data_IF_735236128957
#
_entry.id   IF_735236128957
#
_cell.length_a   1.000
_cell.length_b   1.000
_cell.length_c   1.000
_cell.angle_alpha   90.00
_cell.angle_beta   90.00
_cell.angle_gamma   90.00
#
_symmetry.space_group_name_H-M   'P 1'
#
loop_
_entity.id
_entity.type
_entity.pdbx_description
1 polymer ?
2 non-polymer ?
#
# COMPACT_ATOMS: atom_id res chain seq x y z
N UNK A 46 36.69 24.58 1.60
CA UNK A 46 37.26 25.89 1.17
C UNK A 46 36.42 27.04 1.74
N UNK A 47 35.84 27.86 0.87
CA UNK A 47 35.03 28.98 1.34
C UNK A 47 33.53 28.73 1.19
N UNK A 48 33.10 28.10 0.10
CA UNK A 48 31.62 27.93 0.01
C UNK A 48 31.17 26.66 0.71
N UNK A 49 31.88 25.57 0.46
CA UNK A 49 31.44 24.25 0.96
C UNK A 49 30.79 24.29 2.34
N UNK A 50 31.37 24.94 3.36
CA UNK A 50 30.66 24.99 4.65
C UNK A 50 29.33 25.70 4.56
N UNK A 51 29.19 26.71 3.71
CA UNK A 51 27.94 27.44 3.60
C UNK A 51 26.84 26.56 3.03
N UNK A 52 27.11 25.90 1.90
CA UNK A 52 26.12 25.01 1.32
C UNK A 52 25.77 23.89 2.29
N UNK A 53 26.75 23.42 3.05
CA UNK A 53 26.50 22.38 4.04
C UNK A 53 25.53 22.88 5.12
N UNK A 54 25.87 23.99 5.79
CA UNK A 54 24.99 24.59 6.78
C UNK A 54 23.60 24.80 6.20
N UNK A 55 23.54 25.37 5.00
CA UNK A 55 22.28 25.60 4.30
C UNK A 55 21.51 24.29 4.13
N UNK A 56 22.08 23.34 3.38
CA UNK A 56 21.33 22.12 3.05
C UNK A 56 20.99 21.30 4.27
N UNK A 57 21.96 21.15 5.19
CA UNK A 57 21.70 20.39 6.41
C UNK A 57 20.58 21.02 7.21
N UNK A 58 20.63 22.34 7.40
CA UNK A 58 19.64 22.98 8.27
C UNK A 58 18.27 22.98 7.61
N UNK A 59 18.23 23.09 6.29
CA UNK A 59 16.98 23.01 5.56
C UNK A 59 16.39 21.60 5.67
N UNK A 60 17.20 20.58 5.41
CA UNK A 60 16.74 19.20 5.46
C UNK A 60 16.34 18.81 6.88
N UNK A 61 16.94 19.44 7.88
CA UNK A 61 16.52 19.22 9.26
C UNK A 61 15.13 19.79 9.50
N UNK A 62 14.90 21.03 9.07
CA UNK A 62 13.61 21.67 9.27
C UNK A 62 12.50 20.89 8.59
N UNK A 63 12.66 20.59 7.30
CA UNK A 63 11.66 19.83 6.59
C UNK A 63 11.37 18.50 7.28
N UNK A 64 12.41 17.81 7.73
CA UNK A 64 12.24 16.49 8.31
C UNK A 64 11.57 16.56 9.67
N UNK A 65 11.93 17.55 10.48
CA UNK A 65 11.31 17.73 11.78
C UNK A 65 9.85 18.16 11.61
N UNK A 66 9.64 19.27 10.90
CA UNK A 66 8.28 19.72 10.60
C UNK A 66 7.50 18.64 9.89
N UNK A 67 8.09 18.04 8.85
CA UNK A 67 7.36 17.08 8.03
C UNK A 67 6.89 15.89 8.84
N UNK A 68 7.78 15.28 9.63
CA UNK A 68 7.39 14.06 10.31
C UNK A 68 6.51 14.33 11.52
N UNK A 69 6.77 15.38 12.30
CA UNK A 69 5.89 15.63 13.43
C UNK A 69 4.48 15.97 12.95
N UNK A 70 4.37 16.69 11.84
CA UNK A 70 3.09 16.88 11.19
C UNK A 70 2.40 15.54 10.91
N UNK A 71 3.06 14.66 10.15
CA UNK A 71 2.51 13.35 9.85
C UNK A 71 2.07 12.64 11.11
N UNK A 72 2.87 12.73 12.18
CA UNK A 72 2.50 12.06 13.43
C UNK A 72 1.29 12.73 14.07
N UNK A 73 1.32 14.06 14.20
CA UNK A 73 0.24 14.74 14.91
C UNK A 73 -1.09 14.61 14.16
N UNK A 74 -1.05 14.65 12.83
CA UNK A 74 -2.27 14.40 12.06
C UNK A 74 -2.81 13.01 12.36
N UNK A 75 -1.95 12.00 12.34
CA UNK A 75 -2.39 10.62 12.55
C UNK A 75 -2.85 10.40 13.99
N UNK A 76 -2.15 10.97 14.96
CA UNK A 76 -2.59 10.86 16.35
C UNK A 76 -3.93 11.56 16.54
N UNK A 77 -4.14 12.67 15.82
CA UNK A 77 -5.41 13.39 15.91
C UNK A 77 -6.57 12.53 15.38
N UNK A 78 -6.50 12.19 14.09
CA UNK A 78 -7.64 11.51 13.44
C UNK A 78 -7.66 9.99 13.60
N UNK A 79 -8.59 9.49 14.42
CA UNK A 79 -8.79 8.05 14.48
C UNK A 79 -9.19 7.49 13.12
N UNK A 80 -9.88 8.29 12.32
CA UNK A 80 -10.32 7.83 10.99
C UNK A 80 -9.11 7.51 10.12
N UNK A 81 -7.99 8.22 10.33
CA UNK A 81 -6.81 8.02 9.50
C UNK A 81 -6.08 6.71 9.81
N UNK A 82 -6.13 6.26 11.07
CA UNK A 82 -5.34 5.10 11.52
C UNK A 82 -5.82 3.81 10.85
N UNK A 83 -5.45 3.64 9.59
CA UNK A 83 -5.58 2.35 8.92
C UNK A 83 -4.34 1.50 9.21
N UNK A 84 -4.39 0.23 8.79
CA UNK A 84 -3.23 -0.63 9.03
C UNK A 84 -2.02 -0.09 8.29
N UNK A 85 -2.20 0.33 7.03
CA UNK A 85 -1.07 0.83 6.26
C UNK A 85 -0.49 2.09 6.90
N UNK A 86 -1.33 2.94 7.49
CA UNK A 86 -0.82 4.19 8.07
C UNK A 86 -0.22 4.01 9.45
N UNK A 87 -0.63 2.99 10.19
CA UNK A 87 0.02 2.69 11.46
C UNK A 87 1.50 2.40 11.21
N UNK A 88 1.79 1.70 10.12
CA UNK A 88 3.17 1.51 9.72
C UNK A 88 3.82 2.82 9.31
N UNK A 89 3.22 3.58 8.38
CA UNK A 89 3.75 4.89 8.02
C UNK A 89 3.87 5.79 9.25
N UNK A 90 3.27 5.41 10.36
CA UNK A 90 3.44 6.16 11.61
C UNK A 90 4.68 5.70 12.36
N UNK A 91 5.00 4.41 12.21
CA UNK A 91 6.24 3.82 12.79
C UNK A 91 7.41 4.31 11.93
N UNK A 92 7.17 4.46 10.63
CA UNK A 92 8.16 4.97 9.69
C UNK A 92 8.49 6.42 9.98
N UNK A 93 7.47 7.23 10.27
CA UNK A 93 7.69 8.64 10.58
C UNK A 93 8.33 8.83 11.94
N UNK A 94 8.21 7.86 12.84
CA UNK A 94 8.89 7.97 14.12
C UNK A 94 10.39 7.69 13.95
N UNK A 95 10.71 6.70 13.13
CA UNK A 95 12.15 6.42 12.87
C UNK A 95 12.76 7.61 12.14
N UNK A 96 12.02 8.22 11.21
CA UNK A 96 12.54 9.40 10.52
C UNK A 96 12.79 10.53 11.51
N UNK A 97 11.96 10.66 12.53
CA UNK A 97 12.19 11.69 13.54
C UNK A 97 13.36 11.33 14.43
N UNK A 98 13.49 10.04 14.76
CA UNK A 98 14.61 9.59 15.59
C UNK A 98 15.94 9.84 14.88
N UNK A 99 16.07 9.35 13.65
CA UNK A 99 17.23 9.65 12.83
C UNK A 99 17.47 11.15 12.72
N UNK A 100 16.41 11.93 12.67
CA UNK A 100 16.59 13.37 12.39
C UNK A 100 17.07 14.14 13.63
N UNK A 101 16.68 13.72 14.83
CA UNK A 101 17.04 14.43 16.05
C UNK A 101 18.19 13.79 16.83
N UNK A 102 18.38 12.48 16.69
CA UNK A 102 19.41 11.80 17.45
C UNK A 102 20.64 11.44 16.64
N UNK A 103 20.72 11.87 15.38
CA UNK A 103 21.90 11.53 14.57
C UNK A 103 22.40 12.70 13.73
N UNK A 104 21.48 13.44 13.12
CA UNK A 104 21.91 14.44 12.14
C UNK A 104 22.76 15.56 12.74
N UNK A 105 22.42 16.16 13.89
CA UNK A 105 23.31 17.22 14.41
C UNK A 105 24.69 16.67 14.73
N UNK A 106 24.74 15.54 15.42
CA UNK A 106 25.99 14.87 15.75
C UNK A 106 26.62 14.21 14.52
N UNK A 107 26.24 14.67 13.32
CA UNK A 107 26.98 14.39 12.11
C UNK A 107 27.39 15.64 11.35
N UNK A 108 26.50 16.62 11.22
CA UNK A 108 26.90 17.87 10.58
C UNK A 108 27.93 18.62 11.41
N UNK A 109 27.64 18.83 12.70
CA UNK A 109 28.56 19.57 13.54
C UNK A 109 29.96 18.94 13.55
N UNK A 110 30.11 17.64 13.83
CA UNK A 110 31.47 17.08 13.75
C UNK A 110 32.06 17.12 12.35
N UNK A 111 31.26 16.92 11.31
CA UNK A 111 31.82 16.94 9.96
C UNK A 111 32.12 18.36 9.52
N UNK A 112 31.40 19.32 10.08
CA UNK A 112 31.68 20.73 9.78
C UNK A 112 32.93 21.20 10.51
N UNK A 113 33.13 20.73 11.75
CA UNK A 113 34.32 21.05 12.54
C UNK A 113 35.51 20.15 12.24
N UNK A 114 35.27 18.99 11.62
CA UNK A 114 36.30 17.98 11.40
C UNK A 114 36.84 17.43 12.72
N UNK A 115 36.05 17.54 13.78
CA UNK A 115 36.43 17.03 15.10
C UNK A 115 35.17 16.61 15.82
N UNK A 116 35.04 15.32 16.10
CA UNK A 116 33.92 14.85 16.91
C UNK A 116 34.18 15.29 18.35
N UNK A 117 33.50 16.37 18.76
CA UNK A 117 33.74 17.00 20.05
C UNK A 117 32.74 16.56 21.13
N UNK A 118 31.73 15.79 20.75
CA UNK A 118 30.81 15.25 21.75
C UNK A 118 31.47 14.04 22.41
N UNK A 119 30.77 13.46 23.38
CA UNK A 119 31.38 12.41 24.17
C UNK A 119 31.59 11.12 23.40
N UNK A 120 32.29 10.19 24.06
CA UNK A 120 32.33 8.83 23.53
C UNK A 120 30.95 8.20 23.54
N UNK A 121 30.09 8.62 24.49
CA UNK A 121 28.74 8.07 24.56
C UNK A 121 27.89 8.53 23.38
N UNK A 122 27.82 9.85 23.16
CA UNK A 122 27.17 10.38 21.97
C UNK A 122 27.65 9.66 20.72
N UNK A 123 28.93 9.31 20.68
CA UNK A 123 29.45 8.59 19.52
C UNK A 123 28.81 7.22 19.38
N UNK A 124 28.64 6.49 20.49
CA UNK A 124 27.96 5.21 20.44
C UNK A 124 26.46 5.39 20.19
N UNK A 125 25.87 6.45 20.74
CA UNK A 125 24.43 6.70 20.58
C UNK A 125 24.09 7.02 19.13
N UNK A 126 24.79 7.99 18.54
CA UNK A 126 24.48 8.46 17.19
C UNK A 126 24.62 7.32 16.17
N UNK A 127 25.55 6.40 16.40
CA UNK A 127 25.69 5.30 15.45
C UNK A 127 24.61 4.25 15.68
N UNK A 128 24.24 4.05 16.96
CA UNK A 128 23.20 3.09 17.31
C UNK A 128 21.86 3.46 16.68
N UNK A 129 21.41 4.70 16.88
CA UNK A 129 20.11 5.11 16.39
C UNK A 129 20.07 5.19 14.86
N UNK A 130 21.21 5.47 14.22
CA UNK A 130 21.23 5.53 12.77
C UNK A 130 20.96 4.16 12.17
N UNK A 131 21.59 3.11 12.73
CA UNK A 131 21.37 1.77 12.21
C UNK A 131 20.06 1.18 12.68
N UNK A 132 19.61 1.57 13.88
CA UNK A 132 18.30 1.14 14.32
C UNK A 132 17.22 1.69 13.41
N UNK A 133 17.34 2.97 13.11
CA UNK A 133 16.35 3.65 12.24
C UNK A 133 16.26 2.95 10.88
N UNK A 134 17.39 2.80 10.21
CA UNK A 134 17.39 2.16 8.87
C UNK A 134 16.73 0.78 8.94
N UNK A 135 16.92 0.06 10.04
CA UNK A 135 16.36 -1.28 10.15
C UNK A 135 14.85 -1.21 10.35
N UNK A 136 14.43 -0.38 11.27
CA UNK A 136 12.98 -0.22 11.52
C UNK A 136 12.33 0.19 10.20
N UNK A 137 12.92 1.17 9.51
CA UNK A 137 12.29 1.71 8.30
C UNK A 137 12.18 0.64 7.21
N UNK A 138 13.27 -0.06 6.97
CA UNK A 138 13.28 -1.09 5.94
C UNK A 138 12.26 -2.18 6.23
N UNK A 139 12.08 -2.53 7.49
CA UNK A 139 11.15 -3.61 7.74
C UNK A 139 9.73 -3.10 7.91
N UNK A 140 9.54 -1.83 8.26
CA UNK A 140 8.23 -1.22 8.11
C UNK A 140 7.79 -1.23 6.65
N UNK A 141 8.68 -0.84 5.76
CA UNK A 141 8.31 -0.83 4.32
C UNK A 141 7.97 -2.25 3.87
N UNK A 142 8.63 -3.26 4.43
CA UNK A 142 8.33 -4.64 4.05
C UNK A 142 6.95 -5.04 4.57
N UNK A 143 6.64 -4.67 5.81
CA UNK A 143 5.34 -4.96 6.36
C UNK A 143 4.23 -4.36 5.51
N UNK A 144 4.44 -3.12 5.07
CA UNK A 144 3.44 -2.43 4.24
C UNK A 144 3.19 -3.26 2.98
N UNK A 145 4.23 -3.55 2.21
CA UNK A 145 4.11 -4.34 0.99
C UNK A 145 3.38 -5.65 1.24
N UNK A 146 3.53 -6.21 2.43
CA UNK A 146 2.94 -7.52 2.76
C UNK A 146 1.47 -7.39 3.13
N UNK A 147 1.07 -6.26 3.70
CA UNK A 147 -0.32 -6.05 4.03
C UNK A 147 -1.13 -5.64 2.80
N UNK A 148 -0.61 -4.72 1.99
CA UNK A 148 -1.26 -4.44 0.70
C UNK A 148 -1.33 -5.70 -0.16
N UNK A 149 -0.36 -6.60 -0.03
CA UNK A 149 -0.46 -7.86 -0.77
C UNK A 149 -1.62 -8.69 -0.24
N UNK A 150 -1.77 -8.75 1.07
CA UNK A 150 -2.90 -9.45 1.64
C UNK A 150 -4.22 -8.84 1.20
N UNK A 151 -4.31 -7.52 1.21
CA UNK A 151 -5.58 -6.87 0.93
C UNK A 151 -5.95 -7.02 -0.54
N UNK A 152 -5.00 -6.79 -1.44
CA UNK A 152 -5.30 -6.72 -2.86
C UNK A 152 -5.35 -8.10 -3.49
N UNK A 153 -4.47 -9.01 -3.06
CA UNK A 153 -4.28 -10.29 -3.75
C UNK A 153 -4.96 -11.45 -3.07
N UNK A 154 -5.18 -11.37 -1.76
CA UNK A 154 -5.87 -12.43 -1.02
C UNK A 154 -6.84 -11.79 -0.04
N UNK A 155 -7.87 -11.06 -0.56
CA UNK A 155 -8.75 -10.30 0.33
C UNK A 155 -9.54 -11.17 1.29
N UNK A 156 -10.32 -12.11 0.76
CA UNK A 156 -11.16 -13.01 1.60
C UNK A 156 -10.34 -14.23 2.02
N UNK A 157 -9.01 -14.09 2.03
CA UNK A 157 -8.13 -15.18 2.42
C UNK A 157 -7.03 -14.76 3.38
N UNK A 158 -6.74 -13.46 3.44
CA UNK A 158 -5.68 -12.92 4.33
C UNK A 158 -6.34 -12.03 5.37
N UNK A 159 -7.23 -12.61 6.17
CA UNK A 159 -7.98 -11.86 7.20
C UNK A 159 -7.13 -11.37 8.37
N UNK A 160 -6.15 -12.12 8.87
CA UNK A 160 -5.48 -11.58 10.10
C UNK A 160 -4.45 -10.50 9.79
N UNK A 161 -3.82 -10.58 8.63
CA UNK A 161 -2.82 -9.54 8.25
C UNK A 161 -3.50 -8.18 8.25
N UNK A 162 -4.83 -8.13 8.35
CA UNK A 162 -5.51 -6.84 8.28
C UNK A 162 -6.05 -6.41 9.63
N UNK A 163 -5.60 -7.02 10.73
CA UNK A 163 -6.03 -6.56 12.05
C UNK A 163 -5.01 -5.57 12.59
N UNK A 164 -5.51 -4.47 13.16
CA UNK A 164 -4.64 -3.49 13.80
C UNK A 164 -3.87 -4.07 14.96
N UNK A 165 -4.36 -5.15 15.57
CA UNK A 165 -3.65 -5.76 16.68
C UNK A 165 -2.40 -6.47 16.20
N UNK A 166 -2.48 -7.12 15.05
CA UNK A 166 -1.29 -7.69 14.45
C UNK A 166 -0.33 -6.59 14.03
N UNK A 167 -0.87 -5.51 13.45
CA UNK A 167 -0.04 -4.39 13.01
C UNK A 167 0.83 -3.83 14.13
N UNK A 168 0.28 -3.68 15.32
CA UNK A 168 1.08 -3.21 16.44
C UNK A 168 1.97 -4.31 17.03
N UNK A 169 1.70 -5.58 16.69
CA UNK A 169 2.62 -6.67 17.05
C UNK A 169 3.86 -6.63 16.17
N UNK A 170 3.67 -6.42 14.87
CA UNK A 170 4.78 -6.33 13.94
C UNK A 170 5.65 -5.12 14.25
N UNK A 171 5.01 -3.97 14.45
CA UNK A 171 5.73 -2.75 14.77
C UNK A 171 6.58 -2.94 16.04
N UNK A 172 6.00 -3.55 17.07
CA UNK A 172 6.79 -3.82 18.28
C UNK A 172 7.95 -4.76 17.99
N UNK A 173 7.72 -5.82 17.20
CA UNK A 173 8.80 -6.75 16.91
C UNK A 173 9.87 -6.12 16.01
N UNK A 174 9.50 -5.10 15.26
CA UNK A 174 10.50 -4.44 14.42
C UNK A 174 11.43 -3.57 15.27
N UNK A 175 10.87 -2.77 16.18
CA UNK A 175 11.70 -1.91 17.00
C UNK A 175 12.57 -2.71 17.96
N UNK A 176 12.02 -3.78 18.54
CA UNK A 176 12.76 -4.57 19.50
C UNK A 176 13.91 -5.31 18.82
N UNK A 177 13.63 -5.95 17.68
CA UNK A 177 14.70 -6.65 16.99
C UNK A 177 15.72 -5.68 16.36
N UNK A 178 15.27 -4.47 15.99
CA UNK A 178 16.18 -3.53 15.35
C UNK A 178 17.18 -2.98 16.35
N UNK A 179 16.73 -2.73 17.59
CA UNK A 179 17.67 -2.38 18.65
C UNK A 179 18.61 -3.53 18.97
N UNK A 180 18.16 -4.78 18.79
CA UNK A 180 18.98 -5.91 19.20
C UNK A 180 20.10 -6.18 18.21
N UNK A 181 19.75 -6.41 16.94
CA UNK A 181 20.79 -6.71 15.95
C UNK A 181 21.78 -5.55 15.75
N UNK A 182 21.45 -4.35 16.18
CA UNK A 182 22.30 -3.18 15.99
C UNK A 182 23.26 -2.94 17.18
N UNK A 183 23.19 -3.75 18.24
CA UNK A 183 24.01 -3.54 19.44
C UNK A 183 25.51 -3.58 19.18
N UNK A 184 26.00 -4.20 18.11
CA UNK A 184 27.40 -3.96 17.72
C UNK A 184 27.78 -2.49 17.60
N UNK A 185 26.89 -1.64 17.12
CA UNK A 185 27.30 -0.26 16.92
C UNK A 185 27.69 0.40 18.23
N UNK A 186 26.90 0.37 19.30
CA UNK A 186 27.39 0.95 20.56
C UNK A 186 28.54 0.18 21.18
N UNK A 187 28.64 -1.14 20.93
CA UNK A 187 29.70 -1.90 21.59
C UNK A 187 31.06 -1.56 21.01
N UNK A 188 31.13 -1.35 19.69
CA UNK A 188 32.41 -1.26 19.00
C UNK A 188 32.65 0.11 18.36
N UNK A 189 31.92 1.14 18.75
CA UNK A 189 32.15 2.48 18.26
C UNK A 189 32.87 3.27 19.33
N UNK A 190 34.00 3.89 18.94
CA UNK A 190 34.84 4.60 19.88
C UNK A 190 35.38 5.85 19.22
N UNK A 191 35.70 6.84 20.05
CA UNK A 191 36.55 7.93 19.60
C UNK A 191 37.87 7.37 19.11
N UNK A 192 38.29 7.78 17.92
CA UNK A 192 39.59 7.38 17.39
C UNK A 192 40.43 8.64 17.25
N UNK A 193 41.45 8.82 18.09
CA UNK A 193 42.24 10.06 18.04
C UNK A 193 43.07 10.14 16.78
N UNK A 194 43.11 11.33 16.19
CA UNK A 194 44.01 11.65 15.09
C UNK A 194 44.54 13.05 15.30
N UNK A 195 45.39 13.51 14.39
CA UNK A 195 46.11 14.76 14.57
C UNK A 195 45.95 15.63 13.33
N UNK A 196 45.66 16.91 13.58
CA UNK A 196 45.32 17.88 12.51
C UNK A 196 46.53 18.65 11.99
N UNK A 197 46.25 19.78 11.35
CA UNK A 197 47.24 20.62 10.68
C UNK A 197 48.46 20.94 11.54
N UNK A 198 48.30 21.77 12.56
CA UNK A 198 49.42 22.17 13.40
C UNK A 198 49.60 21.21 14.57
N UNK A 199 49.60 19.92 14.28
CA UNK A 199 49.79 18.91 15.31
C UNK A 199 48.77 19.12 16.44
N UNK A 200 47.52 19.22 16.04
CA UNK A 200 46.42 19.51 16.94
C UNK A 200 45.54 18.27 17.07
N UNK A 201 45.44 17.76 18.30
CA UNK A 201 44.69 16.50 18.53
C UNK A 201 43.19 16.71 18.36
N UNK A 202 42.55 15.78 17.66
CA UNK A 202 41.12 15.76 17.44
C UNK A 202 40.62 14.33 17.65
N UNK A 203 39.31 14.17 17.59
CA UNK A 203 38.74 12.83 17.60
C UNK A 203 37.77 12.68 16.46
N UNK A 204 37.69 11.47 15.93
CA UNK A 204 36.60 11.13 15.06
C UNK A 204 35.88 9.91 15.64
N UNK A 205 34.56 9.89 15.47
CA UNK A 205 33.75 8.77 15.93
C UNK A 205 33.80 7.67 14.91
N UNK A 206 34.21 6.47 15.33
CA UNK A 206 34.47 5.42 14.36
C UNK A 206 34.01 4.06 14.89
N UNK A 207 33.53 3.20 13.97
CA UNK A 207 32.97 1.89 14.29
C UNK A 207 33.93 0.81 13.80
N UNK A 208 34.59 0.14 14.73
CA UNK A 208 35.69 -0.77 14.42
C UNK A 208 35.48 -2.12 15.09
N UNK A 209 35.39 -3.15 14.28
CA UNK A 209 35.25 -4.51 14.78
C UNK A 209 36.63 -5.15 14.90
N UNK A 210 36.76 -6.20 15.71
CA UNK A 210 38.10 -6.74 16.03
C UNK A 210 39.06 -6.94 14.87
N UNK A 211 38.60 -7.20 13.64
CA UNK A 211 39.56 -7.32 12.55
C UNK A 211 38.86 -7.01 11.23
N UNK A 212 39.43 -7.45 10.11
CA UNK A 212 38.90 -7.12 8.81
C UNK A 212 37.87 -8.13 8.36
N UNK A 213 38.12 -9.41 8.65
CA UNK A 213 37.11 -10.41 8.36
C UNK A 213 35.79 -10.09 9.04
N UNK A 214 35.82 -9.62 10.29
CA UNK A 214 34.57 -9.28 10.96
C UNK A 214 33.94 -8.02 10.39
N UNK A 215 34.76 -6.99 10.12
CA UNK A 215 34.24 -5.77 9.49
C UNK A 215 33.53 -6.10 8.19
N UNK A 216 34.09 -7.03 7.40
CA UNK A 216 33.51 -7.39 6.11
C UNK A 216 32.33 -8.33 6.26
N UNK A 217 32.35 -9.17 7.30
CA UNK A 217 31.20 -10.03 7.54
C UNK A 217 29.99 -9.21 7.95
N UNK A 218 30.22 -8.18 8.75
CA UNK A 218 29.12 -7.33 9.18
C UNK A 218 28.45 -6.65 8.00
N UNK A 219 29.24 -6.22 7.02
CA UNK A 219 28.65 -5.56 5.87
C UNK A 219 27.90 -6.53 4.99
N UNK A 220 28.39 -7.75 4.84
CA UNK A 220 27.59 -8.77 4.18
C UNK A 220 26.27 -8.92 4.89
N UNK A 221 26.32 -8.98 6.22
CA UNK A 221 25.12 -9.05 7.05
C UNK A 221 24.13 -7.94 6.68
N UNK A 222 24.55 -6.68 6.79
CA UNK A 222 23.67 -5.56 6.46
C UNK A 222 23.19 -5.65 5.01
N UNK A 223 24.05 -6.06 4.09
CA UNK A 223 23.62 -6.19 2.71
C UNK A 223 22.38 -7.08 2.62
N UNK A 224 22.31 -8.13 3.44
CA UNK A 224 21.30 -9.17 3.31
C UNK A 224 20.00 -8.76 3.99
N UNK A 225 20.06 -8.37 5.26
CA UNK A 225 18.86 -8.09 6.03
C UNK A 225 18.44 -6.64 5.95
N UNK A 226 19.08 -5.83 5.12
CA UNK A 226 18.60 -4.47 4.89
C UNK A 226 18.38 -4.13 3.43
N UNK A 227 18.82 -4.98 2.50
CA UNK A 227 18.60 -4.73 1.08
C UNK A 227 18.16 -5.98 0.35
N UNK A 228 19.02 -7.00 0.24
CA UNK A 228 18.67 -8.18 -0.53
C UNK A 228 17.34 -8.78 -0.08
N UNK A 229 17.23 -9.14 1.20
CA UNK A 229 16.05 -9.87 1.65
C UNK A 229 14.85 -8.95 1.63
N UNK A 230 14.90 -7.74 2.19
CA UNK A 230 13.74 -6.83 2.03
C UNK A 230 13.48 -6.43 0.58
N UNK A 231 14.53 -6.34 -0.23
CA UNK A 231 14.36 -5.95 -1.62
C UNK A 231 13.55 -6.94 -2.44
N UNK A 232 13.87 -8.23 -2.34
CA UNK A 232 13.15 -9.21 -3.17
C UNK A 232 11.75 -9.44 -2.62
N UNK A 233 11.61 -9.50 -1.29
CA UNK A 233 10.30 -9.62 -0.67
C UNK A 233 9.35 -8.56 -1.21
N UNK A 234 9.76 -7.31 -1.20
CA UNK A 234 8.89 -6.24 -1.67
C UNK A 234 8.80 -6.18 -3.19
N UNK A 235 9.76 -6.74 -3.91
CA UNK A 235 9.64 -6.74 -5.36
C UNK A 235 8.71 -7.85 -5.84
N UNK A 236 8.75 -9.00 -5.17
CA UNK A 236 7.76 -10.03 -5.46
C UNK A 236 6.37 -9.53 -5.07
N UNK A 237 6.26 -8.90 -3.90
CA UNK A 237 4.96 -8.46 -3.40
C UNK A 237 4.37 -7.36 -4.29
N UNK A 238 5.08 -6.25 -4.46
CA UNK A 238 4.57 -5.18 -5.32
C UNK A 238 4.43 -5.65 -6.76
N UNK A 239 5.14 -6.70 -7.14
CA UNK A 239 4.96 -7.27 -8.46
C UNK A 239 3.66 -8.03 -8.60
N UNK A 240 3.30 -8.83 -7.59
CA UNK A 240 2.03 -9.56 -7.60
C UNK A 240 0.84 -8.62 -7.48
N UNK A 241 0.90 -7.71 -6.50
CA UNK A 241 -0.08 -6.63 -6.38
C UNK A 241 -0.30 -5.96 -7.74
N UNK A 242 0.80 -5.66 -8.44
CA UNK A 242 0.69 -4.91 -9.69
C UNK A 242 0.01 -5.75 -10.77
N UNK A 243 0.32 -7.06 -10.83
CA UNK A 243 -0.37 -7.95 -11.75
C UNK A 243 -1.88 -7.92 -11.53
N UNK A 244 -2.31 -8.15 -10.30
CA UNK A 244 -3.72 -8.10 -9.96
C UNK A 244 -4.33 -6.78 -10.40
N UNK A 245 -3.82 -5.66 -9.87
CA UNK A 245 -4.40 -4.36 -10.22
C UNK A 245 -4.45 -4.10 -11.72
N UNK A 246 -3.65 -4.82 -12.51
CA UNK A 246 -3.70 -4.60 -13.94
C UNK A 246 -4.88 -5.34 -14.56
N UNK A 247 -5.16 -6.54 -14.06
CA UNK A 247 -6.23 -7.35 -14.59
C UNK A 247 -7.61 -6.73 -14.35
N UNK A 248 -7.74 -5.89 -13.32
CA UNK A 248 -8.81 -4.93 -13.27
C UNK A 248 -10.15 -5.49 -12.83
N UNK A 249 -11.18 -4.69 -13.14
CA UNK A 249 -12.55 -4.98 -12.70
C UNK A 249 -13.12 -6.19 -13.45
N UNK A 250 -13.99 -6.92 -12.77
CA UNK A 250 -14.67 -8.05 -13.38
C UNK A 250 -16.11 -8.05 -12.88
N UNK A 251 -16.88 -9.05 -13.31
CA UNK A 251 -18.30 -9.09 -12.97
C UNK A 251 -18.49 -9.07 -11.46
N UNK A 252 -17.64 -9.79 -10.72
CA UNK A 252 -17.81 -9.88 -9.28
C UNK A 252 -17.58 -8.52 -8.60
N UNK A 253 -16.51 -7.83 -8.97
CA UNK A 253 -16.29 -6.50 -8.38
C UNK A 253 -17.37 -5.53 -8.82
N UNK A 254 -17.82 -5.67 -10.08
CA UNK A 254 -18.89 -4.83 -10.62
C UNK A 254 -20.18 -5.01 -9.84
N UNK A 255 -20.59 -6.27 -9.62
CA UNK A 255 -21.80 -6.50 -8.84
C UNK A 255 -21.62 -6.14 -7.37
N UNK A 256 -20.40 -6.24 -6.83
CA UNK A 256 -20.20 -5.82 -5.43
C UNK A 256 -20.39 -4.31 -5.27
N UNK A 257 -20.00 -3.53 -6.27
CA UNK A 257 -20.23 -2.10 -6.19
C UNK A 257 -21.72 -1.78 -6.34
N UNK A 258 -22.41 -2.49 -7.24
CA UNK A 258 -23.80 -2.17 -7.49
C UNK A 258 -24.75 -2.67 -6.39
N UNK A 259 -24.42 -3.79 -5.74
CA UNK A 259 -25.31 -4.41 -4.76
C UNK A 259 -24.94 -4.11 -3.32
N UNK A 260 -23.65 -4.11 -3.00
CA UNK A 260 -23.21 -3.92 -1.64
C UNK A 260 -23.22 -5.23 -0.87
N UNK A 261 -23.12 -5.10 0.45
CA UNK A 261 -23.30 -6.22 1.37
C UNK A 261 -24.21 -5.78 2.51
N UNK A 262 -25.35 -6.45 2.64
CA UNK A 262 -26.21 -6.34 3.82
C UNK A 262 -26.30 -7.72 4.45
N UNK A 263 -25.79 -7.84 5.69
CA UNK A 263 -25.79 -9.13 6.38
C UNK A 263 -27.19 -9.50 6.86
N UNK A 264 -28.05 -8.51 7.07
CA UNK A 264 -29.39 -8.74 7.57
C UNK A 264 -30.41 -8.50 6.46
N UNK A 265 -31.56 -9.17 6.60
CA UNK A 265 -32.59 -9.12 5.57
C UNK A 265 -33.02 -7.67 5.35
N UNK A 266 -33.24 -7.32 4.09
CA UNK A 266 -33.58 -5.93 3.75
C UNK A 266 -34.44 -5.93 2.47
N UNK A 267 -34.93 -4.75 2.12
CA UNK A 267 -35.74 -4.60 0.92
C UNK A 267 -35.09 -3.64 -0.05
N UNK A 268 -35.16 -3.99 -1.32
CA UNK A 268 -34.50 -3.26 -2.39
C UNK A 268 -35.39 -2.10 -2.85
N UNK A 269 -35.10 -1.56 -4.04
CA UNK A 269 -35.93 -0.48 -4.58
C UNK A 269 -37.35 -0.94 -4.84
N UNK A 270 -37.52 -2.18 -5.33
CA UNK A 270 -38.85 -2.71 -5.57
C UNK A 270 -39.63 -3.02 -4.31
N UNK A 271 -38.99 -3.01 -3.14
CA UNK A 271 -39.64 -3.49 -1.93
C UNK A 271 -39.53 -4.98 -1.69
N UNK A 272 -38.72 -5.69 -2.49
CA UNK A 272 -38.61 -7.14 -2.36
C UNK A 272 -37.58 -7.50 -1.32
N UNK A 273 -37.77 -8.66 -0.68
CA UNK A 273 -36.88 -9.09 0.40
C UNK A 273 -35.59 -9.67 -0.16
N UNK A 274 -34.47 -9.12 0.31
CA UNK A 274 -33.14 -9.37 -0.24
C UNK A 274 -32.14 -9.50 0.90
N UNK A 275 -31.01 -10.16 0.62
CA UNK A 275 -29.95 -10.38 1.60
C UNK A 275 -28.60 -10.51 0.91
N UNK A 276 -27.54 -10.32 1.69
CA UNK A 276 -26.19 -10.59 1.21
C UNK A 276 -25.74 -9.59 0.18
N UNK A 277 -25.28 -10.11 -0.95
CA UNK A 277 -24.89 -9.27 -2.07
C UNK A 277 -26.03 -9.31 -3.09
N UNK A 278 -27.12 -8.62 -2.79
CA UNK A 278 -28.27 -8.54 -3.70
C UNK A 278 -28.96 -9.86 -3.98
N UNK A 279 -29.08 -10.73 -2.99
CA UNK A 279 -29.74 -12.01 -3.21
C UNK A 279 -31.23 -11.84 -2.93
N UNK A 280 -32.03 -11.97 -3.99
CA UNK A 280 -33.48 -11.89 -3.87
C UNK A 280 -34.02 -13.18 -3.25
N UNK A 281 -34.80 -13.04 -2.19
CA UNK A 281 -35.30 -14.18 -1.42
C UNK A 281 -36.70 -14.59 -1.87
N UNK A 282 -37.63 -13.65 -1.87
CA UNK A 282 -38.94 -13.91 -2.44
C UNK A 282 -39.57 -12.59 -2.85
N UNK A 283 -40.40 -12.65 -3.89
CA UNK A 283 -41.15 -11.48 -4.30
C UNK A 283 -42.36 -11.26 -3.40
N UNK A 284 -42.89 -12.33 -2.80
CA UNK A 284 -43.99 -12.26 -1.84
C UNK A 284 -43.75 -11.17 -0.79
N UNK A 285 -44.80 -10.53 -0.28
CA UNK A 285 -44.60 -9.50 0.75
C UNK A 285 -44.35 -10.06 2.14
N UNK A 286 -44.58 -11.36 2.36
CA UNK A 286 -44.42 -11.94 3.68
C UNK A 286 -42.97 -11.91 4.12
N UNK A 287 -42.72 -11.56 5.38
CA UNK A 287 -41.37 -11.63 5.91
C UNK A 287 -41.05 -13.04 6.39
N UNK A 288 -42.05 -13.74 6.93
CA UNK A 288 -41.90 -15.14 7.29
C UNK A 288 -41.41 -15.97 6.10
N UNK A 289 -41.87 -15.65 4.89
CA UNK A 289 -41.51 -16.44 3.73
C UNK A 289 -40.09 -16.14 3.24
N UNK A 290 -39.64 -14.90 3.38
CA UNK A 290 -38.24 -14.61 3.10
C UNK A 290 -37.36 -15.34 4.10
N UNK A 291 -37.66 -15.18 5.40
CA UNK A 291 -36.88 -15.87 6.42
C UNK A 291 -36.84 -17.37 6.15
N UNK A 292 -37.91 -17.94 5.62
CA UNK A 292 -37.90 -19.37 5.29
C UNK A 292 -37.01 -19.65 4.09
N UNK A 293 -37.20 -18.90 2.99
CA UNK A 293 -36.36 -19.08 1.82
C UNK A 293 -34.90 -18.75 2.11
N UNK A 294 -34.64 -18.01 3.18
CA UNK A 294 -33.27 -17.76 3.60
C UNK A 294 -32.66 -18.98 4.23
N UNK A 295 -33.33 -19.54 5.26
CA UNK A 295 -32.80 -20.70 5.96
C UNK A 295 -32.57 -21.86 5.00
N UNK A 296 -33.47 -22.03 4.02
CA UNK A 296 -33.31 -23.09 3.04
C UNK A 296 -32.08 -22.88 2.16
N UNK A 297 -31.71 -21.63 1.87
CA UNK A 297 -30.60 -21.37 0.96
C UNK A 297 -29.24 -21.45 1.65
N UNK A 298 -29.15 -21.05 2.92
CA UNK A 298 -27.89 -21.14 3.64
C UNK A 298 -27.76 -22.44 4.42
N UNK A 299 -28.83 -23.23 4.51
CA UNK A 299 -28.77 -24.55 5.13
C UNK A 299 -28.88 -24.58 6.63
N UNK A 300 -28.79 -23.43 7.31
CA UNK A 300 -28.92 -23.35 8.76
C UNK A 300 -30.10 -22.44 9.11
N UNK A 301 -30.66 -22.64 10.30
CA UNK A 301 -31.63 -21.69 10.84
C UNK A 301 -30.90 -20.36 11.11
N UNK A 302 -30.91 -19.44 10.13
CA UNK A 302 -30.08 -18.24 10.23
C UNK A 302 -30.70 -17.15 11.08
N UNK A 303 -32.03 -17.12 11.19
CA UNK A 303 -32.62 -16.08 12.07
C UNK A 303 -32.44 -14.68 11.47
N UNK A 304 -32.60 -14.54 10.16
CA UNK A 304 -32.51 -13.23 9.53
C UNK A 304 -31.11 -12.72 9.28
N UNK A 305 -30.09 -13.38 9.81
CA UNK A 305 -28.74 -12.86 9.76
C UNK A 305 -27.81 -13.95 9.23
N UNK A 306 -26.99 -13.59 8.25
CA UNK A 306 -25.98 -14.47 7.66
C UNK A 306 -24.61 -13.86 7.93
N UNK A 307 -23.57 -14.66 7.68
CA UNK A 307 -22.19 -14.19 7.75
C UNK A 307 -21.76 -13.63 6.40
N UNK A 308 -20.65 -12.88 6.41
CA UNK A 308 -20.08 -12.47 5.14
C UNK A 308 -19.66 -13.66 4.29
N UNK A 309 -19.24 -14.74 4.94
CA UNK A 309 -18.75 -15.86 4.15
C UNK A 309 -19.88 -16.59 3.46
N UNK A 310 -21.06 -16.61 4.09
CA UNK A 310 -22.22 -17.22 3.44
C UNK A 310 -22.79 -16.32 2.34
N UNK A 311 -22.66 -15.00 2.49
CA UNK A 311 -23.07 -14.09 1.43
C UNK A 311 -22.24 -14.31 0.16
N UNK A 312 -20.91 -14.42 0.29
CA UNK A 312 -20.07 -14.65 -0.87
C UNK A 312 -20.36 -15.99 -1.53
N UNK A 313 -20.58 -17.04 -0.74
CA UNK A 313 -20.96 -18.32 -1.33
C UNK A 313 -22.27 -18.20 -2.07
N UNK A 314 -23.23 -17.50 -1.45
CA UNK A 314 -24.51 -17.23 -2.07
C UNK A 314 -24.33 -16.38 -3.33
N UNK A 315 -23.52 -15.33 -3.23
CA UNK A 315 -23.29 -14.43 -4.35
C UNK A 315 -22.61 -15.15 -5.51
N UNK A 316 -21.72 -16.10 -5.20
CA UNK A 316 -21.07 -16.83 -6.28
C UNK A 316 -22.04 -17.73 -7.02
N UNK A 317 -22.98 -18.34 -6.29
CA UNK A 317 -24.05 -19.11 -6.92
C UNK A 317 -24.95 -18.22 -7.76
N UNK A 318 -25.17 -16.98 -7.31
CA UNK A 318 -26.00 -16.05 -8.06
C UNK A 318 -25.39 -15.72 -9.41
N UNK A 319 -24.13 -15.28 -9.43
CA UNK A 319 -23.48 -14.97 -10.70
C UNK A 319 -23.44 -16.22 -11.59
N UNK A 320 -23.24 -17.38 -10.98
CA UNK A 320 -23.36 -18.63 -11.74
C UNK A 320 -24.75 -18.74 -12.37
N UNK A 321 -25.80 -18.48 -11.58
CA UNK A 321 -27.16 -18.69 -12.07
C UNK A 321 -27.54 -17.68 -13.14
N UNK A 322 -27.11 -16.43 -12.97
CA UNK A 322 -27.32 -15.42 -14.00
C UNK A 322 -26.69 -15.84 -15.32
N UNK A 323 -25.48 -16.37 -15.27
CA UNK A 323 -24.77 -16.72 -16.48
C UNK A 323 -25.39 -17.94 -17.13
N UNK A 324 -25.86 -18.90 -16.34
CA UNK A 324 -26.55 -20.03 -16.92
C UNK A 324 -27.85 -19.59 -17.58
N UNK A 325 -28.56 -18.66 -16.95
CA UNK A 325 -29.77 -18.14 -17.56
C UNK A 325 -29.52 -17.44 -18.87
N UNK A 326 -28.38 -16.76 -19.00
CA UNK A 326 -28.02 -16.17 -20.29
C UNK A 326 -27.80 -17.27 -21.32
N UNK A 327 -27.12 -18.34 -20.92
CA UNK A 327 -26.78 -19.37 -21.89
C UNK A 327 -28.00 -20.19 -22.30
N UNK A 328 -28.94 -20.42 -21.38
CA UNK A 328 -30.09 -21.28 -21.69
C UNK A 328 -31.22 -20.57 -22.43
N UNK A 329 -31.27 -19.25 -22.35
CA UNK A 329 -32.32 -18.46 -22.98
C UNK A 329 -31.99 -18.20 -24.44
N UNK A 330 -32.91 -18.57 -25.33
CA UNK A 330 -32.65 -18.48 -26.76
C UNK A 330 -32.63 -17.06 -27.30
N UNK A 331 -33.07 -16.06 -26.54
CA UNK A 331 -32.94 -14.68 -26.98
C UNK A 331 -31.65 -14.05 -26.47
N UNK A 332 -31.21 -14.42 -25.27
CA UNK A 332 -30.03 -13.82 -24.68
C UNK A 332 -28.74 -14.44 -25.20
N UNK A 333 -28.71 -15.75 -25.44
CA UNK A 333 -27.45 -16.38 -25.81
C UNK A 333 -26.86 -15.82 -27.10
N UNK A 334 -27.61 -15.65 -28.18
CA UNK A 334 -27.04 -15.01 -29.38
C UNK A 334 -26.35 -13.67 -29.11
N UNK A 335 -27.01 -12.79 -28.36
CA UNK A 335 -26.42 -11.50 -28.01
C UNK A 335 -25.13 -11.70 -27.22
N UNK A 336 -25.16 -12.61 -26.26
CA UNK A 336 -24.03 -12.84 -25.37
C UNK A 336 -22.78 -13.21 -26.16
N UNK A 337 -22.90 -14.19 -27.05
CA UNK A 337 -21.77 -14.64 -27.86
C UNK A 337 -21.21 -13.50 -28.70
N UNK A 338 -22.07 -12.59 -29.17
CA UNK A 338 -21.57 -11.46 -29.95
C UNK A 338 -20.88 -10.42 -29.09
N UNK A 339 -20.99 -10.51 -27.77
CA UNK A 339 -20.46 -9.50 -26.87
C UNK A 339 -19.01 -9.79 -26.50
N UNK A 340 -18.26 -8.71 -26.29
CA UNK A 340 -16.95 -8.73 -25.67
C UNK A 340 -17.09 -8.83 -24.17
N UNK A 341 -16.02 -9.32 -23.52
CA UNK A 341 -16.10 -9.72 -22.11
C UNK A 341 -16.59 -8.59 -21.21
N UNK A 342 -16.25 -7.35 -21.52
CA UNK A 342 -16.73 -6.27 -20.66
C UNK A 342 -18.24 -6.09 -20.83
N UNK A 343 -18.74 -6.21 -22.06
CA UNK A 343 -20.17 -6.07 -22.28
C UNK A 343 -20.93 -7.30 -21.79
N UNK A 344 -20.38 -8.49 -22.02
CA UNK A 344 -20.88 -9.70 -21.39
C UNK A 344 -21.18 -9.47 -19.92
N UNK A 345 -20.34 -8.70 -19.24
CA UNK A 345 -20.55 -8.50 -17.81
C UNK A 345 -21.66 -7.51 -17.57
N UNK A 346 -21.89 -6.61 -18.52
CA UNK A 346 -23.04 -5.73 -18.40
C UNK A 346 -24.33 -6.50 -18.59
N UNK A 347 -24.37 -7.42 -19.57
CA UNK A 347 -25.54 -8.27 -19.76
C UNK A 347 -25.78 -9.14 -18.53
N UNK A 348 -24.72 -9.72 -17.94
CA UNK A 348 -24.85 -10.48 -16.70
C UNK A 348 -25.33 -9.58 -15.57
N UNK A 349 -24.78 -8.37 -15.48
CA UNK A 349 -25.22 -7.45 -14.44
C UNK A 349 -26.73 -7.25 -14.50
N UNK A 350 -27.26 -7.08 -15.70
CA UNK A 350 -28.71 -6.85 -15.85
C UNK A 350 -29.47 -8.10 -15.45
N UNK A 351 -29.02 -9.26 -15.91
CA UNK A 351 -29.72 -10.51 -15.67
C UNK A 351 -29.67 -10.87 -14.20
N UNK A 352 -28.63 -10.40 -13.52
CA UNK A 352 -28.53 -10.63 -12.10
C UNK A 352 -29.56 -9.83 -11.32
N UNK A 353 -29.90 -8.62 -11.81
CA UNK A 353 -30.81 -7.74 -11.10
C UNK A 353 -32.29 -8.04 -11.40
N UNK A 354 -32.59 -8.52 -12.61
CA UNK A 354 -33.97 -8.64 -13.07
C UNK A 354 -34.37 -10.05 -13.49
N UNK A 355 -33.43 -10.99 -13.55
CA UNK A 355 -33.70 -12.35 -13.96
C UNK A 355 -33.56 -12.56 -15.46
N UNK A 356 -33.34 -13.83 -15.83
CA UNK A 356 -33.33 -14.23 -17.23
C UNK A 356 -34.50 -13.67 -18.03
N UNK A 357 -35.74 -13.90 -17.57
CA UNK A 357 -36.90 -13.61 -18.40
C UNK A 357 -37.15 -12.12 -18.54
N UNK A 358 -37.00 -11.36 -17.45
CA UNK A 358 -37.25 -9.93 -17.52
C UNK A 358 -36.33 -9.21 -18.49
N UNK A 359 -35.06 -9.64 -18.54
CA UNK A 359 -34.09 -9.07 -19.46
C UNK A 359 -34.36 -9.54 -20.88
N UNK A 360 -34.70 -10.83 -21.05
CA UNK A 360 -34.96 -11.34 -22.40
C UNK A 360 -36.05 -10.56 -23.10
N UNK A 361 -36.90 -9.86 -22.35
CA UNK A 361 -37.89 -8.97 -22.93
C UNK A 361 -37.39 -7.59 -23.25
N UNK A 362 -36.08 -7.36 -23.25
CA UNK A 362 -35.54 -6.07 -23.72
C UNK A 362 -35.25 -6.15 -25.21
N UNK A 363 -36.30 -6.50 -25.95
CA UNK A 363 -36.19 -6.96 -27.33
C UNK A 363 -35.51 -5.93 -28.22
N UNK A 364 -35.84 -4.65 -28.06
CA UNK A 364 -35.30 -3.64 -28.96
C UNK A 364 -33.88 -3.26 -28.58
N UNK A 365 -33.56 -3.27 -27.28
CA UNK A 365 -32.18 -3.05 -26.81
C UNK A 365 -31.30 -4.26 -27.09
N UNK A 366 -31.83 -5.46 -26.82
CA UNK A 366 -31.10 -6.69 -27.13
C UNK A 366 -30.70 -6.73 -28.60
N UNK A 367 -31.57 -6.22 -29.48
CA UNK A 367 -31.24 -6.23 -30.91
C UNK A 367 -30.09 -5.27 -31.22
N UNK A 368 -30.15 -4.07 -30.66
CA UNK A 368 -29.14 -3.06 -30.94
C UNK A 368 -27.77 -3.51 -30.46
N UNK A 369 -27.71 -4.07 -29.25
CA UNK A 369 -26.46 -4.63 -28.75
C UNK A 369 -25.89 -5.66 -29.71
N UNK A 370 -26.71 -6.62 -30.12
CA UNK A 370 -26.24 -7.64 -31.05
C UNK A 370 -25.71 -7.02 -32.33
N UNK A 371 -26.36 -5.95 -32.80
CA UNK A 371 -25.91 -5.26 -33.99
C UNK A 371 -24.74 -4.28 -33.74
N UNK A 372 -24.17 -4.29 -32.53
CA UNK A 372 -23.05 -3.40 -32.14
C UNK A 372 -23.40 -1.92 -32.28
N UNK A 373 -24.69 -1.58 -32.10
CA UNK A 373 -25.14 -0.18 -32.12
C UNK A 373 -25.18 0.32 -30.67
N UNK A 374 -23.99 0.63 -30.15
CA UNK A 374 -23.87 0.87 -28.72
C UNK A 374 -24.54 2.18 -28.29
N UNK A 375 -24.40 3.24 -29.09
CA UNK A 375 -25.04 4.49 -28.72
C UNK A 375 -26.55 4.36 -28.75
N UNK A 376 -27.08 3.74 -29.81
CA UNK A 376 -28.53 3.51 -29.88
C UNK A 376 -28.99 2.71 -28.67
N UNK A 377 -28.32 1.61 -28.37
CA UNK A 377 -28.70 0.78 -27.23
C UNK A 377 -28.67 1.57 -25.93
N UNK A 378 -27.63 2.39 -25.77
CA UNK A 378 -27.44 3.17 -24.56
C UNK A 378 -28.56 4.18 -24.39
N UNK A 379 -29.05 4.72 -25.49
CA UNK A 379 -30.11 5.71 -25.44
C UNK A 379 -31.45 5.03 -25.16
N UNK A 380 -31.66 3.87 -25.79
CA UNK A 380 -32.91 3.15 -25.65
C UNK A 380 -33.06 2.59 -24.26
N UNK A 381 -31.97 2.04 -23.71
CA UNK A 381 -31.99 1.44 -22.38
C UNK A 381 -32.30 2.44 -21.29
N UNK A 382 -31.98 3.71 -21.49
CA UNK A 382 -32.29 4.71 -20.49
C UNK A 382 -33.73 5.23 -20.59
N UNK A 383 -34.49 4.81 -21.61
CA UNK A 383 -35.92 5.09 -21.66
C UNK A 383 -36.76 4.01 -20.99
N UNK A 384 -36.12 2.95 -20.50
CA UNK A 384 -36.80 1.80 -19.92
C UNK A 384 -37.28 2.10 -18.51
N UNK A 385 -38.18 1.25 -18.02
CA UNK A 385 -38.62 1.37 -16.63
C UNK A 385 -37.48 1.05 -15.68
N UNK A 386 -36.68 0.02 -16.00
CA UNK A 386 -35.48 -0.33 -15.27
C UNK A 386 -34.60 0.89 -15.00
N UNK A 387 -34.25 1.63 -16.05
CA UNK A 387 -33.52 2.87 -15.82
C UNK A 387 -34.25 3.71 -14.78
N UNK A 388 -35.55 3.86 -14.95
CA UNK A 388 -36.28 4.82 -14.14
C UNK A 388 -36.27 4.43 -12.66
N UNK A 389 -36.19 3.14 -12.35
CA UNK A 389 -36.24 2.59 -11.00
C UNK A 389 -34.90 2.69 -10.28
N UNK A 390 -33.82 2.34 -10.99
CA UNK A 390 -32.47 2.37 -10.43
C UNK A 390 -31.57 3.16 -11.38
N UNK A 391 -31.65 4.48 -11.37
CA UNK A 391 -30.90 5.27 -12.36
C UNK A 391 -29.39 5.16 -12.23
N UNK A 392 -28.91 5.32 -10.99
CA UNK A 392 -27.47 5.38 -10.75
C UNK A 392 -26.79 4.10 -11.20
N UNK A 393 -27.35 2.97 -10.78
CA UNK A 393 -26.79 1.70 -11.24
C UNK A 393 -26.98 1.53 -12.73
N UNK A 394 -28.14 1.93 -13.24
CA UNK A 394 -28.42 1.75 -14.67
C UNK A 394 -27.51 2.62 -15.52
N UNK A 395 -27.22 3.83 -15.05
CA UNK A 395 -26.34 4.71 -15.81
C UNK A 395 -24.95 4.09 -15.96
N UNK A 396 -24.47 3.38 -14.92
CA UNK A 396 -23.18 2.70 -14.96
C UNK A 396 -23.19 1.52 -15.92
N UNK A 397 -24.17 0.64 -15.78
CA UNK A 397 -24.29 -0.53 -16.65
C UNK A 397 -24.37 -0.08 -18.11
N UNK A 398 -25.16 0.99 -18.37
CA UNK A 398 -25.26 1.57 -19.71
C UNK A 398 -23.92 2.11 -20.20
N UNK A 399 -23.20 2.91 -19.37
CA UNK A 399 -21.84 3.32 -19.72
C UNK A 399 -21.00 2.12 -20.13
N UNK A 400 -21.11 1.03 -19.40
CA UNK A 400 -20.37 -0.17 -19.77
C UNK A 400 -20.75 -0.66 -21.16
N UNK A 401 -22.06 -0.65 -21.49
CA UNK A 401 -22.53 -1.08 -22.80
C UNK A 401 -22.10 -0.12 -23.91
N UNK A 402 -22.19 1.19 -23.65
CA UNK A 402 -21.80 2.19 -24.64
C UNK A 402 -20.32 2.11 -24.99
N UNK A 403 -19.46 2.08 -23.97
CA UNK A 403 -18.03 2.29 -24.21
C UNK A 403 -17.22 1.01 -24.30
N UNK A 404 -17.70 -0.09 -23.72
CA UNK A 404 -16.90 -1.29 -23.63
C UNK A 404 -15.79 -1.19 -22.61
N UNK A 405 -15.86 -0.22 -21.72
CA UNK A 405 -14.85 -0.03 -20.71
C UNK A 405 -15.47 -0.10 -19.33
N UNK A 406 -14.59 -0.09 -18.34
CA UNK A 406 -14.94 -0.18 -16.93
C UNK A 406 -14.93 1.19 -16.26
N UNK A 407 -14.84 2.26 -17.04
CA UNK A 407 -14.78 3.60 -16.46
C UNK A 407 -15.84 3.80 -15.39
N UNK A 408 -17.04 3.27 -15.62
CA UNK A 408 -18.12 3.45 -14.66
C UNK A 408 -17.78 2.89 -13.29
N UNK A 409 -17.00 1.82 -13.24
CA UNK A 409 -16.69 1.14 -11.99
C UNK A 409 -15.24 1.30 -11.53
N UNK A 410 -14.45 2.15 -12.18
CA UNK A 410 -13.01 2.16 -11.98
C UNK A 410 -12.54 2.94 -10.75
N UNK A 411 -13.38 3.82 -10.19
CA UNK A 411 -12.95 4.74 -9.14
C UNK A 411 -12.12 4.05 -8.06
N UNK A 412 -12.61 2.95 -7.50
CA UNK A 412 -11.91 2.33 -6.38
C UNK A 412 -10.57 1.75 -6.83
N UNK A 413 -10.57 1.04 -7.95
CA UNK A 413 -9.34 0.53 -8.52
C UNK A 413 -8.33 1.66 -8.77
N UNK A 414 -8.82 2.80 -9.26
CA UNK A 414 -7.96 3.96 -9.46
C UNK A 414 -7.34 4.44 -8.15
N UNK A 415 -8.04 4.26 -7.03
CA UNK A 415 -7.49 4.68 -5.75
C UNK A 415 -6.40 3.72 -5.27
N UNK A 416 -6.64 2.41 -5.40
CA UNK A 416 -5.64 1.43 -5.02
C UNK A 416 -4.36 1.58 -5.84
N UNK A 417 -4.50 1.76 -7.15
CA UNK A 417 -3.34 1.93 -7.99
C UNK A 417 -2.53 3.17 -7.58
N UNK A 418 -3.22 4.24 -7.17
CA UNK A 418 -2.54 5.47 -6.76
C UNK A 418 -1.68 5.21 -5.52
N UNK A 419 -2.27 4.60 -4.51
CA UNK A 419 -1.55 4.29 -3.28
C UNK A 419 -0.34 3.41 -3.57
N UNK A 420 -0.56 2.34 -4.35
CA UNK A 420 0.52 1.42 -4.65
C UNK A 420 1.69 2.14 -5.34
N UNK A 421 1.39 3.02 -6.30
CA UNK A 421 2.46 3.76 -6.97
C UNK A 421 3.18 4.70 -6.00
N UNK A 422 2.47 5.27 -5.04
CA UNK A 422 3.12 6.05 -4.00
C UNK A 422 4.08 5.18 -3.19
N UNK A 423 3.62 3.99 -2.80
CA UNK A 423 4.47 3.12 -1.99
C UNK A 423 5.72 2.68 -2.74
N UNK A 424 5.58 2.32 -4.02
CA UNK A 424 6.75 1.94 -4.78
C UNK A 424 7.69 3.13 -4.93
N UNK A 425 7.16 4.35 -4.95
CA UNK A 425 8.04 5.51 -5.06
C UNK A 425 8.78 5.74 -3.76
N UNK A 426 8.11 5.47 -2.63
CA UNK A 426 8.74 5.67 -1.33
C UNK A 426 9.87 4.67 -1.13
N UNK A 427 9.66 3.42 -1.55
CA UNK A 427 10.66 2.37 -1.39
C UNK A 427 11.88 2.67 -2.26
N UNK A 428 11.67 3.10 -3.49
CA UNK A 428 12.80 3.37 -4.38
C UNK A 428 13.59 4.59 -3.93
N UNK A 429 12.92 5.64 -3.43
CA UNK A 429 13.66 6.78 -2.91
C UNK A 429 14.39 6.43 -1.61
N UNK A 430 13.90 5.42 -0.89
CA UNK A 430 14.55 4.96 0.33
C UNK A 430 15.88 4.30 0.03
N UNK A 431 15.87 3.29 -0.86
CA UNK A 431 17.09 2.59 -1.25
C UNK A 431 18.08 3.53 -1.91
N UNK A 432 17.61 4.45 -2.74
CA UNK A 432 18.53 5.37 -3.41
C UNK A 432 19.18 6.33 -2.42
N UNK A 433 18.52 6.60 -1.30
CA UNK A 433 19.09 7.49 -0.29
C UNK A 433 20.04 6.77 0.66
N UNK A 434 19.96 5.43 0.74
CA UNK A 434 20.69 4.65 1.72
C UNK A 434 21.77 3.77 1.11
N UNK A 435 21.65 3.41 -0.16
CA UNK A 435 22.72 2.69 -0.81
C UNK A 435 24.05 3.43 -0.74
N UNK A 436 24.13 4.75 -1.00
CA UNK A 436 25.46 5.35 -1.07
C UNK A 436 26.25 5.22 0.22
N UNK A 437 25.66 5.56 1.37
CA UNK A 437 26.43 5.53 2.61
C UNK A 437 26.76 4.10 3.01
N UNK A 438 25.84 3.14 2.77
CA UNK A 438 26.18 1.77 3.09
C UNK A 438 27.25 1.23 2.15
N UNK A 439 27.25 1.67 0.90
CA UNK A 439 28.30 1.26 -0.03
C UNK A 439 29.63 1.93 0.28
N UNK A 440 29.62 3.11 0.90
CA UNK A 440 30.87 3.76 1.25
C UNK A 440 31.50 3.08 2.47
N UNK A 441 30.68 2.71 3.47
CA UNK A 441 31.21 1.93 4.59
C UNK A 441 31.71 0.56 4.15
N UNK A 442 31.00 -0.11 3.25
CA UNK A 442 31.48 -1.43 2.82
C UNK A 442 32.79 -1.31 2.07
N UNK A 443 32.94 -0.25 1.27
CA UNK A 443 34.17 -0.08 0.51
C UNK A 443 35.33 0.26 1.45
N UNK A 444 35.06 1.01 2.51
CA UNK A 444 36.05 1.31 3.53
C UNK A 444 36.54 0.03 4.20
N UNK A 445 35.63 -0.88 4.54
CA UNK A 445 36.05 -2.11 5.19
C UNK A 445 36.82 -3.03 4.26
N UNK A 446 36.74 -2.86 2.96
CA UNK A 446 37.42 -3.77 2.05
C UNK A 446 38.71 -3.20 1.48
N UNK A 447 38.80 -1.89 1.36
CA UNK A 447 39.89 -1.18 0.74
C UNK A 447 39.84 0.24 1.30
N UNK A 448 40.14 0.35 2.59
CA UNK A 448 39.98 1.60 3.30
C UNK A 448 40.78 2.73 2.66
N UNK A 449 42.01 2.46 2.22
CA UNK A 449 42.85 3.51 1.63
C UNK A 449 42.21 4.09 0.37
N UNK A 450 41.70 3.25 -0.54
CA UNK A 450 40.99 3.77 -1.72
C UNK A 450 39.76 4.56 -1.29
N UNK A 451 38.89 3.93 -0.50
CA UNK A 451 37.64 4.58 -0.07
C UNK A 451 37.91 5.95 0.54
N UNK A 452 38.88 6.04 1.44
CA UNK A 452 39.10 7.32 2.09
C UNK A 452 39.67 8.36 1.13
N UNK A 453 40.50 7.97 0.17
CA UNK A 453 41.07 9.02 -0.66
C UNK A 453 40.05 9.56 -1.65
N UNK A 454 39.12 8.73 -2.12
CA UNK A 454 38.08 9.18 -3.03
C UNK A 454 36.94 9.92 -2.32
N UNK A 455 36.64 9.58 -1.06
CA UNK A 455 35.40 10.07 -0.46
C UNK A 455 35.58 11.02 0.71
N UNK A 456 36.79 11.19 1.24
CA UNK A 456 36.94 11.78 2.57
C UNK A 456 36.43 13.22 2.65
N UNK A 457 36.65 14.01 1.63
CA UNK A 457 36.29 15.40 1.81
C UNK A 457 34.81 15.73 1.69
N UNK A 458 34.47 16.42 0.61
CA UNK A 458 33.08 16.77 0.42
C UNK A 458 32.22 15.58 -0.03
N UNK A 459 32.73 14.56 -0.74
CA UNK A 459 31.82 13.52 -1.23
C UNK A 459 31.09 12.78 -0.11
N UNK A 460 31.78 12.33 0.94
CA UNK A 460 31.08 11.66 2.01
C UNK A 460 30.25 12.65 2.80
N UNK A 461 30.59 13.94 2.73
CA UNK A 461 29.73 14.95 3.33
C UNK A 461 28.35 14.92 2.70
N UNK A 462 28.29 14.92 1.38
CA UNK A 462 27.01 14.94 0.66
C UNK A 462 26.33 13.57 0.63
N UNK A 463 27.12 12.49 0.61
CA UNK A 463 26.57 11.14 0.73
C UNK A 463 25.86 10.98 2.07
N UNK A 464 26.47 11.46 3.15
CA UNK A 464 25.78 11.47 4.43
C UNK A 464 24.51 12.30 4.36
N UNK A 465 24.57 13.42 3.65
CA UNK A 465 23.43 14.32 3.53
C UNK A 465 22.27 13.60 2.85
N UNK A 466 22.57 12.91 1.75
CA UNK A 466 21.58 12.13 1.02
C UNK A 466 20.86 11.17 1.94
N UNK A 467 21.58 10.61 2.92
CA UNK A 467 20.98 9.67 3.86
C UNK A 467 19.85 10.34 4.63
N UNK A 468 20.15 11.45 5.31
CA UNK A 468 19.14 12.18 6.06
C UNK A 468 17.99 12.64 5.16
N UNK A 469 18.23 12.80 3.87
CA UNK A 469 17.19 13.31 2.99
C UNK A 469 16.02 12.34 2.91
N UNK A 470 16.29 11.05 3.11
CA UNK A 470 15.23 10.04 3.01
C UNK A 470 14.17 10.26 4.07
N UNK A 471 14.54 10.87 5.21
CA UNK A 471 13.61 11.05 6.31
C UNK A 471 12.67 12.23 6.07
N UNK A 472 12.97 13.10 5.11
CA UNK A 472 12.06 14.17 4.77
C UNK A 472 11.39 13.93 3.41
N UNK A 473 11.55 12.73 2.86
CA UNK A 473 10.98 12.42 1.55
C UNK A 473 9.50 12.08 1.65
N UNK A 474 9.12 11.21 2.59
CA UNK A 474 7.73 10.75 2.64
C UNK A 474 6.73 11.86 2.98
N UNK A 475 6.99 12.77 3.94
CA UNK A 475 6.01 13.85 4.14
C UNK A 475 5.82 14.71 2.91
N UNK A 476 6.89 15.03 2.19
CA UNK A 476 6.74 15.80 0.94
C UNK A 476 5.90 15.02 -0.07
N UNK A 477 6.06 13.69 -0.12
CA UNK A 477 5.25 12.86 -0.99
C UNK A 477 3.78 12.89 -0.55
N UNK A 478 3.52 12.77 0.75
CA UNK A 478 2.15 12.84 1.25
C UNK A 478 1.48 14.15 0.85
N UNK A 479 2.23 15.25 0.89
CA UNK A 479 1.70 16.55 0.51
C UNK A 479 1.26 16.55 -0.95
N UNK A 480 2.09 16.04 -1.85
CA UNK A 480 1.77 16.06 -3.27
C UNK A 480 0.76 14.99 -3.67
N UNK A 481 0.22 14.24 -2.71
CA UNK A 481 -0.72 13.17 -3.02
C UNK A 481 -2.17 13.61 -3.02
N UNK A 482 -2.54 14.59 -2.21
CA UNK A 482 -3.89 15.18 -2.27
C UNK A 482 -3.89 16.41 -3.16
N UNK A 483 -3.39 16.27 -4.38
CA UNK A 483 -3.45 17.33 -5.37
C UNK A 483 -4.77 17.26 -6.13
X LIG B 1 28.72 5.51 8.98
X LIG B 1 29.79 6.49 9.06
X LIG B 1 30.66 6.20 10.32
X LIG B 1 31.79 5.69 10.31
X LIG B 1 30.80 6.29 12.78
X LIG B 1 24.80 2.74 9.99
X LIG B 1 24.98 3.35 8.73
X LIG B 1 25.51 3.23 11.10
X LIG B 1 26.16 8.49 12.21
X LIG B 1 27.29 8.70 13.08
X LIG B 1 35.06 6.49 2.73
X LIG B 1 35.70 7.66 3.26
X LIG B 1 25.86 4.43 8.61
X LIG B 1 26.39 4.31 11.00
X LIG B 1 26.29 7.65 11.11
X LIG B 1 28.55 8.04 12.85
X LIG B 1 33.95 5.99 3.34
X LIG B 1 35.21 8.32 4.38
X LIG B 1 32.30 6.42 5.39
X LIG B 1 31.32 7.60 7.51
X LIG B 1 27.51 6.07 9.54
X LIG B 1 26.55 4.89 9.73
X LIG B 1 32.30 7.45 6.32
X LIG B 1 27.58 6.95 10.85
X LIG B 1 28.66 7.16 11.70
X LIG B 1 33.41 6.66 4.51
X LIG B 1 34.00 7.78 5.00
X LIG B 1 30.66 6.42 7.89
X LIG B 1 33.30 8.23 6.11
X LIG B 1 30.02 6.54 11.56
X LIG B 1 31.20 8.58 8.08
#
# INVERSE_FOLDING_TARGET
DYKDDDDGAPDVVDSLLVNGSNITPPCELGLENETLFCLDQPRPSKEWQPAVQILLYSLIFLLSVLGNTLVITVLIRNKRMRTVTNIFLLSLAVSNLMLCLFCMPFNLIPNLLKDFIFGSAVCKTTTYFMGTSVSVSTWNLVAISLERYGAICKPLQSRVWQTKSHALKVIAATWCLSFTIMTPYPIYSNLVPFTKNNNQTANMCRFLLPNDVMQQSWHTFLLLILFLIPGIVMMVAYGLISLELYQGINIFEMLRIDEGLRLKIYKDTEGYYTIGIGHLLTKSPSLNAAKSELDKAIGRNTNGVITKDEAEKLFNQDVDAAVRGILRNAKLKPVYDSLDAVRRAALINMVFQMGETGVAGFTNSLRMLQQKRWDEAAVNLAKSRWYNQTPNRAKRVITTFRTGTWDAYAANLMAKKRVIRMLIVIVVLFFLCWMPIFSANAWRAYDTASAERRLSGTPISFILLLSYTSSCVNPIIYCFMNKRFRLGFMATFPCCPNPGPPGARGEVGEEEEGEFLEVLFQGPHHHHHHHHHH
1OZ N CA C O CAA CAD CAE CAF CAG CAH CAI CAJ CAK CAL CAM CAN CAO CAP CAQ CAU CAV CAX CAY CAZ CBA CBB CBC NAS NAT NBE OAB
#
